data_IF_040021039252
#
_entry.id   IF_040021039252
#
_cell.length_a   1.000
_cell.length_b   1.000
_cell.length_c   1.000
_cell.angle_alpha   90.00
_cell.angle_beta   90.00
_cell.angle_gamma   90.00
#
_symmetry.space_group_name_H-M   'P 1'
#
loop_
_entity.id
_entity.type
_entity.pdbx_description
1 polymer ?
#
# COMPACT_ATOMS: atom_id res chain seq x y z
N UNK A 1 72.57 -19.53 34.93
CA UNK A 1 71.30 -20.18 34.69
C UNK A 1 70.84 -19.28 33.07
N UNK A 2 70.63 -19.85 32.00
CA UNK A 2 69.65 -20.13 31.59
C UNK A 2 68.86 -19.26 30.94
N UNK A 3 68.70 -18.55 29.27
CA UNK A 3 68.05 -19.42 28.17
C UNK A 3 68.78 -18.18 26.86
N UNK A 4 68.89 -18.39 26.21
CA UNK A 4 69.41 -19.08 24.58
C UNK A 4 68.01 -17.85 23.85
N UNK A 5 68.64 -17.68 22.90
CA UNK A 5 68.07 -17.98 21.64
C UNK A 5 67.15 -16.74 20.81
N UNK A 6 66.41 -16.81 19.58
CA UNK A 6 67.36 -16.30 18.20
C UNK A 6 65.95 -15.83 17.71
N UNK A 7 66.18 -14.81 16.15
CA UNK A 7 65.41 -14.51 15.31
C UNK A 7 65.36 -13.31 14.63
N UNK A 8 65.77 -13.57 13.69
CA UNK A 8 65.56 -12.52 12.53
C UNK A 8 64.06 -12.60 11.71
N UNK A 9 63.32 -11.58 11.28
CA UNK A 9 62.64 -11.98 9.82
C UNK A 9 62.68 -10.29 9.50
N UNK A 10 62.26 -10.90 7.94
CA UNK A 10 62.22 -9.82 7.05
C UNK A 10 60.43 -9.31 6.48
N UNK A 11 60.74 -8.00 6.09
CA UNK A 11 59.75 -7.78 5.00
C UNK A 11 58.06 -7.95 5.31
N UNK A 12 57.13 -6.90 5.15
CA UNK A 12 55.88 -6.40 4.61
C UNK A 12 55.08 -6.17 5.48
N UNK A 13 54.77 -4.30 4.57
CA UNK A 13 53.36 -4.04 4.91
C UNK A 13 51.99 -4.58 4.28
N UNK A 14 51.35 -4.62 5.08
CA UNK A 14 49.72 -5.65 4.74
C UNK A 14 49.26 -4.22 3.70
N UNK A 15 49.08 -4.71 2.13
CA UNK A 15 47.61 -3.99 1.31
C UNK A 15 46.66 -4.33 2.30
N UNK A 16 45.80 -3.61 2.94
CA UNK A 16 44.42 -3.77 3.40
C UNK A 16 43.13 -2.50 3.09
N UNK A 17 43.29 -1.97 1.74
CA UNK A 17 42.43 -0.89 1.85
C UNK A 17 41.56 -0.63 0.70
N UNK A 18 40.95 -2.11 -0.32
CA UNK A 18 40.42 -1.92 -1.30
C UNK A 18 38.84 -3.14 -1.29
N UNK A 19 38.95 -3.56 0.18
CA UNK A 19 37.76 -4.65 -0.35
C UNK A 19 36.17 -4.55 -0.34
N UNK A 20 35.97 -3.19 0.71
CA UNK A 20 35.12 -2.60 0.91
C UNK A 20 33.87 -1.68 0.33
N UNK A 21 35.17 -1.41 -0.75
CA UNK A 21 34.27 -0.58 -1.74
C UNK A 21 33.48 -1.15 -3.30
N UNK A 22 33.68 -1.96 -3.43
CA UNK A 22 33.39 -3.25 -4.41
C UNK A 22 32.00 -3.39 -3.89
N UNK A 23 31.42 -4.35 -2.31
CA UNK A 23 30.62 -4.37 -2.18
C UNK A 23 29.28 -3.67 -1.85
N UNK A 24 29.64 -2.50 -1.84
CA UNK A 24 28.61 -1.80 -1.78
C UNK A 24 28.23 -1.23 -3.00
N UNK A 25 29.06 -0.84 -3.66
CA UNK A 25 28.73 -0.24 -4.98
C UNK A 25 27.75 -1.27 -5.94
N UNK A 26 28.09 -2.60 -5.85
CA UNK A 26 27.06 -3.56 -6.49
C UNK A 26 25.83 -4.13 -5.84
N UNK A 27 26.00 -3.67 -4.35
CA UNK A 27 24.20 -3.66 -3.28
C UNK A 27 23.68 -2.47 -3.59
N UNK A 28 24.63 -0.77 -4.15
CA UNK A 28 23.47 -0.02 -4.69
C UNK A 28 23.05 0.03 -5.69
N UNK A 29 23.80 -0.60 -6.99
CA UNK A 29 23.52 -1.20 -7.79
C UNK A 29 21.92 -2.26 -8.11
N UNK A 30 22.52 -3.17 -7.61
CA UNK A 30 21.30 -3.83 -7.19
C UNK A 30 19.66 -3.89 -6.78
N UNK A 31 20.15 -2.85 -5.67
CA UNK A 31 18.89 -2.11 -5.15
C UNK A 31 18.78 -0.69 -5.96
N UNK A 32 18.55 -0.16 -6.63
CA UNK A 32 18.78 0.54 -7.59
C UNK A 32 17.51 -0.10 -8.98
N UNK A 33 18.42 -0.88 -9.57
CA UNK A 33 17.56 -2.07 -10.69
C UNK A 33 16.38 -2.66 -9.94
N UNK A 34 16.65 -2.97 -8.62
CA UNK A 34 14.94 -3.40 -7.82
C UNK A 34 13.94 -2.59 -7.73
N UNK A 35 14.65 -1.24 -7.48
CA UNK A 35 13.24 0.21 -7.31
C UNK A 35 13.22 0.19 -8.94
N UNK A 36 13.99 0.59 -10.09
CA UNK A 36 13.09 0.31 -11.24
C UNK A 36 12.33 -1.02 -11.53
N UNK A 37 12.78 -1.77 -11.52
CA UNK A 37 11.72 -2.95 -12.05
C UNK A 37 10.27 -2.60 -11.05
N UNK A 38 9.76 -2.59 -9.95
CA UNK A 38 8.88 -1.97 -8.89
C UNK A 38 8.54 -0.72 -9.15
N UNK A 39 8.80 0.06 -9.85
CA UNK A 39 8.50 1.08 -10.72
C UNK A 39 8.29 0.84 -11.78
N UNK A 40 8.49 0.29 -12.89
CA UNK A 40 8.10 -0.17 -13.76
C UNK A 40 6.60 -1.25 -13.79
N UNK A 41 6.40 -2.13 -12.87
CA UNK A 41 5.45 -2.37 -12.48
C UNK A 41 4.61 -2.28 -12.26
N UNK A 42 4.70 -1.16 -10.71
CA UNK A 42 3.43 -0.18 -10.66
C UNK A 42 3.22 0.34 -11.62
N UNK A 43 4.06 1.37 -12.82
CA UNK A 43 3.22 1.86 -14.06
C UNK A 43 2.55 0.88 -14.66
N UNK A 44 2.61 -0.23 -15.02
CA UNK A 44 2.05 -1.21 -15.90
C UNK A 44 0.66 -1.69 -15.27
N UNK A 45 0.40 -1.81 -13.70
CA UNK A 45 -0.44 -1.99 -13.17
C UNK A 45 -1.61 -0.88 -13.25
N UNK A 46 -0.95 0.49 -12.50
CA UNK A 46 -1.51 1.96 -12.93
C UNK A 46 -2.61 1.89 -14.44
N UNK A 47 -1.52 1.81 -15.56
CA UNK A 47 -1.94 1.88 -16.99
C UNK A 47 -3.19 0.85 -16.90
N UNK A 48 -3.27 -0.63 -16.21
CA UNK A 48 -4.49 -1.34 -16.86
C UNK A 48 -5.07 -1.14 -15.90
N UNK A 49 -5.41 -0.48 -14.93
CA UNK A 49 -6.47 0.02 -14.16
C UNK A 49 -7.31 1.28 -14.70
N UNK A 50 -6.20 2.22 -15.40
CA UNK A 50 -6.99 3.39 -16.34
C UNK A 50 -7.59 2.37 -17.82
N UNK A 51 -7.38 1.67 -18.34
CA UNK A 51 -7.85 1.06 -19.75
C UNK A 51 -8.65 -0.13 -18.96
N UNK A 52 -8.83 -0.39 -17.97
CA UNK A 52 -10.65 -0.95 -16.78
C UNK A 52 -11.13 0.06 -17.03
N UNK A 53 -10.81 0.94 -16.06
CA UNK A 53 -11.81 2.20 -16.13
C UNK A 53 -12.47 2.87 -17.00
N UNK A 54 -11.59 2.77 -17.96
CA UNK A 54 -12.76 3.90 -19.15
C UNK A 54 -13.34 2.82 -19.57
N UNK A 55 -13.11 1.21 -19.90
CA UNK A 55 -13.95 0.26 -20.01
C UNK A 55 -15.58 -0.07 -19.07
N UNK A 56 -15.28 0.03 -18.04
CA UNK A 56 -16.07 0.51 -17.18
C UNK A 56 -16.92 1.64 -17.37
N UNK A 57 -16.60 2.83 -17.09
CA UNK A 57 -17.41 4.23 -17.49
C UNK A 57 -18.04 4.31 -18.87
N UNK A 58 -18.22 3.63 -20.14
CA UNK A 58 -19.02 3.26 -20.99
C UNK A 58 -20.56 2.20 -20.24
N UNK A 59 -20.76 2.57 -19.00
CA UNK A 59 -22.35 1.58 -18.65
C UNK A 59 -21.99 0.05 -18.86
N UNK A 60 -21.25 -0.56 -18.76
CA UNK A 60 -21.23 -2.34 -19.08
C UNK A 60 -21.39 -2.77 -17.73
N UNK A 61 -22.19 -3.64 -17.79
CA UNK A 61 -22.09 -4.16 -16.08
C UNK A 61 -21.49 -5.48 -16.60
N UNK A 62 -20.49 -5.01 -15.65
CA UNK A 62 -19.56 -6.90 -15.44
C UNK A 62 -20.03 -7.58 -14.44
N UNK A 63 -19.65 -9.00 -15.63
CA UNK A 63 -20.09 -10.31 -14.49
C UNK A 63 -19.06 -10.56 -13.57
N UNK A 64 -18.93 -11.14 -12.35
CA UNK A 64 -18.01 -11.64 -11.22
C UNK A 64 -17.01 -12.48 -12.12
N UNK A 65 -17.00 -12.58 -12.73
CA UNK A 65 -15.45 -13.85 -13.68
C UNK A 65 -14.82 -11.98 -14.43
N UNK A 66 -15.37 -10.95 -14.92
CA UNK A 66 -14.57 -10.12 -15.41
C UNK A 66 -13.88 -8.95 -14.36
N UNK A 67 -14.84 -8.98 -13.35
CA UNK A 67 -14.32 -8.22 -11.69
C UNK A 67 -13.17 -9.00 -11.21
N UNK A 68 -12.84 -10.37 -11.14
CA UNK A 68 -11.94 -11.19 -10.86
C UNK A 68 -10.77 -11.01 -11.60
N UNK A 69 -11.10 -11.18 -13.21
CA UNK A 69 -10.01 -10.69 -14.20
C UNK A 69 -9.39 -9.63 -14.29
N UNK A 70 -10.34 -8.61 -13.65
CA UNK A 70 -9.51 -6.83 -13.48
C UNK A 70 -8.83 -6.73 -12.06
N UNK A 71 -9.04 -7.43 -11.23
CA UNK A 71 -8.51 -7.54 -10.05
C UNK A 71 -7.56 -8.13 -9.68
N UNK A 72 -7.32 -9.34 -10.34
CA UNK A 72 -6.08 -9.70 -10.97
C UNK A 72 -4.90 -8.91 -11.57
N UNK A 73 -5.83 -8.47 -12.60
CA UNK A 73 -4.60 -7.70 -13.41
C UNK A 73 -3.76 -6.20 -12.62
N UNK A 74 -4.34 -5.45 -12.16
CA UNK A 74 -4.19 -4.53 -11.19
C UNK A 74 -4.02 -4.46 -9.49
N UNK A 75 -4.01 -5.44 -8.77
CA UNK A 75 -3.53 -5.83 -7.38
C UNK A 75 -2.02 -6.33 -7.67
N UNK A 76 -1.73 -5.52 -6.75
CA UNK A 76 -0.13 -6.05 -5.96
C UNK A 76 -0.62 -7.24 -5.54
N UNK A 77 0.70 -7.96 -5.72
CA UNK A 77 0.83 -9.16 -3.88
C UNK A 77 1.10 -8.85 -2.87
N UNK A 78 0.29 -9.08 -2.33
CA UNK A 78 0.23 -8.31 -0.84
C UNK A 78 1.11 -8.45 0.05
N UNK A 79 1.71 -9.81 -0.24
CA UNK A 79 3.14 -10.54 0.51
C UNK A 79 4.37 -9.60 0.64
N UNK A 80 4.34 -9.65 -0.71
CA UNK A 80 5.85 -8.10 -1.16
C UNK A 80 5.71 -6.59 -0.82
N UNK A 81 4.14 -5.99 -0.39
CA UNK A 81 4.00 -4.72 -0.15
C UNK A 81 4.34 -4.46 1.17
N UNK A 82 5.44 -3.38 1.46
CA UNK A 82 5.76 -3.18 2.67
C UNK A 82 5.13 -1.94 3.25
N UNK A 83 4.04 -2.60 4.18
CA UNK A 83 2.88 -1.52 4.93
C UNK A 83 2.66 -2.14 6.26
N UNK A 84 2.59 -0.77 6.77
CA UNK A 84 3.33 -0.83 8.61
C UNK A 84 1.75 -1.29 9.08
N UNK A 85 0.40 -1.31 8.02
CA UNK A 85 -0.61 -1.98 8.55
C UNK A 85 -1.89 -0.70 8.44
N UNK A 86 -2.54 -0.86 8.46
CA UNK A 86 -3.81 -0.14 8.75
C UNK A 86 -4.04 0.17 10.44
N UNK A 87 -4.10 2.10 10.55
CA UNK A 87 -4.68 1.96 12.44
C UNK A 87 -5.99 2.91 12.26
N UNK A 88 -6.33 2.94 13.06
CA UNK A 88 -7.50 4.65 13.14
C UNK A 88 -6.76 5.46 14.60
N UNK A 89 -7.01 6.62 13.87
CA UNK A 89 -6.59 7.68 14.78
C UNK A 89 -7.54 8.86 15.43
N UNK A 90 -7.83 9.87 15.82
CA UNK A 90 -9.10 10.72 16.21
C UNK A 90 -9.11 11.93 15.32
N UNK A 91 -10.36 12.12 14.61
CA UNK A 91 -10.81 13.18 13.92
C UNK A 91 -11.54 14.55 14.74
N UNK A 92 -11.24 15.75 14.72
CA UNK A 92 -11.91 16.54 15.58
C UNK A 92 -13.37 17.05 15.00
N UNK A 93 -13.30 16.37 13.85
CA UNK A 93 -15.01 16.82 12.59
C UNK A 93 -15.09 15.90 11.85
N UNK A 94 -16.03 15.99 11.85
CA UNK A 94 -16.92 14.82 11.20
C UNK A 94 -16.79 14.93 9.38
N UNK A 95 -16.16 16.03 8.89
CA UNK A 95 -16.02 16.33 7.51
C UNK A 95 -14.45 15.73 7.19
N UNK A 96 -15.16 14.50 6.76
CA UNK A 96 -13.23 13.86 6.56
C UNK A 96 -13.09 13.84 5.30
N UNK A 97 -13.54 14.59 4.03
CA UNK A 97 -13.20 15.22 3.24
C UNK A 97 -12.36 16.41 3.10
N UNK A 98 -12.71 17.37 4.30
CA UNK A 98 -11.88 18.56 4.92
C UNK A 98 -10.87 18.13 5.53
N UNK A 99 -10.89 17.21 6.28
CA UNK A 99 -9.99 16.16 7.11
C UNK A 99 -8.68 15.56 5.91
N UNK A 100 -9.22 15.08 4.78
CA UNK A 100 -8.23 14.58 4.49
C UNK A 100 -7.54 16.14 3.27
N UNK A 101 -8.22 16.58 2.87
CA UNK A 101 -8.03 17.85 2.27
C UNK A 101 -7.20 18.74 2.03
N UNK A 102 -7.14 18.78 4.07
CA UNK A 102 -6.36 19.90 4.65
C UNK A 102 -4.89 19.61 4.93
N UNK A 103 -4.65 17.71 4.94
CA UNK A 103 -3.82 17.18 5.01
C UNK A 103 -3.06 16.67 3.56
N UNK A 104 -3.46 16.83 2.63
CA UNK A 104 -3.12 16.97 1.07
C UNK A 104 -3.89 17.97 0.29
N UNK A 105 -3.33 19.29 0.34
CA UNK A 105 -4.17 20.30 -0.40
C UNK A 105 -4.24 20.33 -1.70
N UNK A 106 -3.18 19.69 -2.40
CA UNK A 106 -2.76 19.27 -3.58
C UNK A 106 -3.44 18.16 -4.38
N UNK A 107 -4.40 17.65 -3.50
CA UNK A 107 -5.45 16.73 -4.50
C UNK A 107 -6.72 17.14 -4.46
N UNK A 108 -6.99 18.72 -4.23
CA UNK A 108 -8.15 19.16 -4.32
C UNK A 108 -8.90 19.15 -5.73
N UNK A 109 -10.03 18.40 -5.57
CA UNK A 109 -10.64 18.76 -7.12
C UNK A 109 -10.20 17.42 -7.67
N UNK A 110 -9.32 16.07 -7.38
CA UNK A 110 -8.60 15.43 -8.37
C UNK A 110 -8.36 14.03 -7.55
N UNK A 111 -9.14 13.94 -6.44
CA UNK A 111 -10.03 12.56 -5.83
C UNK A 111 -10.89 12.67 -5.23
N UNK A 112 -11.80 11.45 -5.06
CA UNK A 112 -12.52 11.18 -4.16
C UNK A 112 -12.51 10.27 -2.72
N UNK A 113 -12.49 10.97 -1.84
CA UNK A 113 -12.07 10.59 -0.43
C UNK A 113 -13.00 9.44 0.06
N UNK A 114 -12.13 8.60 -0.05
CA UNK A 114 -12.97 6.86 0.54
C UNK A 114 -12.52 6.97 1.76
N UNK A 115 -13.25 5.62 2.82
CA UNK A 115 -13.15 5.36 3.84
C UNK A 115 -12.50 4.37 3.85
N UNK A 116 -11.24 4.05 4.38
CA UNK A 116 -10.22 2.49 4.47
C UNK A 116 -10.98 1.37 4.64
N UNK A 117 -11.29 1.57 6.39
CA UNK A 117 -12.93 1.09 6.84
C UNK A 117 -13.90 1.46 6.58
N UNK A 118 -15.15 1.07 5.75
CA UNK A 118 -15.52 1.62 4.70
C UNK A 118 -16.97 1.80 5.74
N UNK A 119 -18.40 2.87 5.26
CA UNK A 119 -19.22 3.44 6.24
C UNK A 119 -19.91 2.17 6.89
N UNK A 120 -20.42 1.37 5.80
CA UNK A 120 -20.74 0.02 6.41
C UNK A 120 -20.08 -0.87 7.41
N UNK A 121 -19.06 -0.61 8.15
CA UNK A 121 -18.54 -1.53 9.24
C UNK A 121 -19.11 -0.59 10.42
N UNK A 122 -19.13 0.63 10.52
CA UNK A 122 -19.99 1.18 11.82
C UNK A 122 -21.44 1.49 11.37
N UNK A 123 -22.01 0.88 10.64
CA UNK A 123 -23.25 1.07 10.61
C UNK A 123 -23.92 -0.12 10.99
N UNK A 124 -23.13 -1.43 10.47
CA UNK A 124 -23.53 -2.83 10.63
C UNK A 124 -22.82 -3.04 12.07
N UNK A 125 -21.73 -2.70 12.37
CA UNK A 125 -21.11 -2.99 14.08
C UNK A 125 -20.14 -1.36 14.80
N UNK A 126 -21.72 -1.38 14.87
CA UNK A 126 -21.52 -0.11 15.48
C UNK A 126 -20.42 0.08 17.06
N UNK A 127 -19.87 -0.64 17.58
CA UNK A 127 -18.55 -1.23 18.60
C UNK A 127 -17.58 -1.12 17.66
N UNK A 128 -17.51 -1.36 16.42
CA UNK A 128 -15.98 -1.77 16.12
C UNK A 128 -14.85 -0.51 16.20
N UNK A 129 -15.52 0.54 15.27
CA UNK A 129 -14.72 2.25 15.04
C UNK A 129 -15.74 2.90 16.24
N UNK A 130 -14.72 3.58 16.80
CA UNK A 130 -15.43 4.84 17.85
C UNK A 130 -15.93 5.78 16.67
N UNK A 131 -16.71 6.68 17.33
CA UNK A 131 -17.35 7.57 16.28
C UNK A 131 -16.32 9.16 15.97
N UNK A 132 -15.02 9.03 16.99
CA UNK A 132 -13.92 10.13 16.42
C UNK A 132 -13.04 9.03 15.90
N UNK A 133 -13.04 7.96 15.30
CA UNK A 133 -12.03 7.71 14.67
C UNK A 133 -12.51 7.37 13.17
N UNK A 134 -13.88 7.22 12.87
CA UNK A 134 -14.28 7.11 11.42
C UNK A 134 -13.99 8.23 10.54
N UNK A 135 -13.89 9.01 10.93
CA UNK A 135 -13.33 10.28 9.78
C UNK A 135 -11.68 10.87 10.34
N UNK A 136 -10.84 9.53 10.82
CA UNK A 136 -9.58 10.19 11.06
C UNK A 136 -8.89 9.98 9.47
N UNK A 137 -7.64 10.78 9.78
CA UNK A 137 -6.98 10.64 8.64
C UNK A 137 -6.37 9.68 8.13
N UNK A 138 -5.78 8.67 9.01
CA UNK A 138 -5.75 6.92 8.49
C UNK A 138 -6.81 6.42 8.50
N UNK A 139 -8.01 6.34 8.34
CA UNK A 139 -9.07 5.79 8.01
C UNK A 139 -9.33 6.55 6.34
N UNK A 140 -8.76 7.15 6.09
CA UNK A 140 -9.18 7.87 4.44
C UNK A 140 -8.55 7.83 3.63
N UNK A 141 -8.70 7.57 2.37
CA UNK A 141 -7.73 6.99 1.03
C UNK A 141 -8.50 8.18 -0.02
N UNK A 142 -7.60 9.07 -0.91
CA UNK A 142 -7.94 9.49 -2.12
C UNK A 142 -7.68 8.35 -3.10
N UNK A 143 -9.08 8.64 -3.90
CA UNK A 143 -9.51 7.58 -4.86
C UNK A 143 -9.23 8.51 -5.93
N UNK A 144 -8.21 8.16 -7.52
CA UNK A 144 -8.25 9.77 -8.34
C UNK A 144 -9.66 9.33 -8.69
N UNK A 145 -9.96 10.50 -9.28
CA UNK A 145 -11.59 10.94 -9.96
C UNK A 145 -11.84 9.57 -11.57
N UNK A 146 -10.78 9.62 -12.13
CA UNK A 146 -10.87 8.29 -13.47
C UNK A 146 -10.85 6.71 -12.96
N UNK A 147 -10.78 6.76 -11.75
CA UNK A 147 -10.91 5.25 -10.98
C UNK A 147 -12.03 5.27 -10.34
N UNK A 148 -12.91 6.48 -9.81
CA UNK A 148 -13.94 6.41 -9.03
C UNK A 148 -14.64 5.18 -9.43
N UNK A 149 -15.26 5.17 -10.99
CA UNK A 149 -16.29 4.09 -11.35
C UNK A 149 -15.81 2.62 -11.17
N UNK A 150 -14.32 2.54 -11.17
CA UNK A 150 -13.49 1.23 -11.23
C UNK A 150 -13.21 0.80 -9.53
N UNK A 151 -12.38 1.48 -8.86
CA UNK A 151 -11.79 1.16 -8.04
C UNK A 151 -12.69 1.31 -6.74
N UNK A 152 -13.50 2.40 -7.17
CA UNK A 152 -14.63 2.67 -5.37
C UNK A 152 -15.67 1.83 -5.31
N UNK A 153 -16.75 1.46 -6.78
CA UNK A 153 -18.00 1.60 -6.80
C UNK A 153 -17.99 -0.01 -7.23
N UNK A 154 -17.03 -0.54 -7.70
CA UNK A 154 -17.07 -2.27 -8.00
C UNK A 154 -16.12 -2.56 -7.41
N UNK A 155 -14.88 -2.65 -7.58
CA UNK A 155 -13.75 -3.37 -7.10
C UNK A 155 -13.53 -3.10 -5.03
N UNK A 156 -13.72 -2.28 -4.45
CA UNK A 156 -14.00 -2.05 -3.09
C UNK A 156 -15.30 -2.64 -2.64
N UNK A 157 -16.25 -2.54 -3.42
CA UNK A 157 -17.88 -3.11 -3.41
C UNK A 157 -17.32 -4.50 -2.78
N UNK A 158 -16.69 -5.29 -4.25
CA UNK A 158 -16.59 -6.00 -4.08
C UNK A 158 -16.10 -6.56 -2.78
N UNK A 159 -14.34 -6.06 -2.55
CA UNK A 159 -13.69 -6.77 -1.43
C UNK A 159 -14.41 -6.68 -0.69
N UNK A 160 -15.15 -5.75 0.24
CA UNK A 160 -15.79 -5.39 1.19
C UNK A 160 -17.26 -6.76 1.14
N UNK A 161 -17.97 -6.59 0.22
CA UNK A 161 -19.20 -7.69 0.14
C UNK A 161 -18.52 -8.98 0.70
N UNK A 162 -17.15 -9.43 -0.13
CA UNK A 162 -16.59 -10.75 0.24
C UNK A 162 -16.02 -10.68 1.70
N UNK A 163 -15.53 -10.14 2.37
CA UNK A 163 -15.57 -9.44 3.57
C UNK A 163 -16.66 -10.09 4.58
N UNK A 164 -17.49 -9.21 4.02
CA UNK A 164 -19.22 -9.38 5.12
C UNK A 164 -19.25 -10.65 5.09
N UNK A 165 -19.62 -11.36 3.82
CA UNK A 165 -19.98 -13.05 3.99
C UNK A 165 -19.31 -13.95 4.58
N UNK A 166 -17.92 -13.67 5.09
CA UNK A 166 -16.88 -14.65 5.34
C UNK A 166 -16.62 -13.78 6.90
N UNK A 167 -17.14 -13.03 6.95
CA UNK A 167 -17.13 -12.32 8.79
C UNK A 167 -18.73 -11.89 9.18
N UNK A 168 -19.31 -12.52 9.69
CA UNK A 168 -20.61 -12.11 10.22
C UNK A 168 -20.71 -11.42 11.41
N UNK A 169 -19.58 -11.75 12.35
CA UNK A 169 -19.10 -10.86 13.17
C UNK A 169 -17.80 -10.01 13.06
N UNK A 170 -17.17 -9.36 12.87
CA UNK A 170 -15.91 -9.09 12.62
C UNK A 170 -15.18 -8.17 14.12
N UNK A 171 -14.07 -8.91 14.21
CA UNK A 171 -13.49 -7.96 15.64
C UNK A 171 -12.60 -6.84 14.75
N UNK A 172 -12.50 -5.65 15.52
CA UNK A 172 -11.67 -4.75 15.19
C UNK A 172 -10.45 -5.09 15.05
N UNK A 173 -9.84 -6.14 15.03
CA UNK A 173 -8.41 -6.34 14.51
C UNK A 173 -8.84 -7.07 12.98
N UNK A 174 -9.95 -7.85 12.70
CA UNK A 174 -10.31 -8.27 11.78
C UNK A 174 -10.35 -7.02 10.53
N UNK A 175 -11.39 -6.23 10.90
CA UNK A 175 -11.57 -5.21 10.26
C UNK A 175 -9.96 -3.97 9.84
N UNK A 176 -9.29 -4.01 10.65
CA UNK A 176 -7.73 -3.55 10.04
C UNK A 176 -6.90 -4.05 9.07
N UNK A 177 -7.11 -5.78 9.69
CA UNK A 177 -5.75 -6.31 8.77
C UNK A 177 -7.03 -6.51 7.39
N UNK A 178 -7.83 -6.70 7.01
CA UNK A 178 -8.71 -6.54 5.93
C UNK A 178 -8.50 -5.32 5.18
N UNK A 179 -8.63 -3.93 5.83
CA UNK A 179 -8.08 -2.74 5.30
C UNK A 179 -6.63 -2.70 5.05
N UNK A 180 -5.61 -3.28 5.90
CA UNK A 180 -4.27 -3.59 5.51
C UNK A 180 -4.23 -4.05 3.90
N UNK A 181 -5.00 -5.47 4.15
CA UNK A 181 -4.60 -6.16 2.83
C UNK A 181 -5.37 -5.32 1.36
N UNK A 182 -6.02 -4.60 1.79
CA UNK A 182 -6.63 -3.85 0.81
C UNK A 182 -6.34 -2.92 0.27
N UNK A 183 -5.62 -2.38 1.28
CA UNK A 183 -4.22 -1.17 1.14
C UNK A 183 -2.68 -1.77 0.78
N UNK A 184 -2.28 -2.45 0.67
CA UNK A 184 -1.76 -3.62 0.06
C UNK A 184 -1.52 -4.23 -1.35
N UNK A 185 -3.14 -4.29 -1.78
CA UNK A 185 -3.67 -4.43 -3.22
C UNK A 185 -3.24 -3.45 -4.15
N UNK A 186 -4.05 -2.54 -3.35
CA UNK A 186 -4.67 -1.41 -4.44
C UNK A 186 -3.72 0.23 -3.92
N UNK A 187 -3.38 0.24 -2.79
CA UNK A 187 -2.51 1.53 -2.31
C UNK A 187 -1.83 2.02 -3.46
N UNK A 188 -1.14 1.41 -4.46
CA UNK A 188 -0.37 2.12 -5.62
C UNK A 188 -1.17 2.77 -6.54
N UNK A 189 -2.99 2.58 -6.41
CA UNK A 189 -4.00 3.16 -7.15
C UNK A 189 -4.16 4.17 -6.28
N UNK A 190 -3.97 4.46 -5.30
CA UNK A 190 -4.50 5.94 -4.25
C UNK A 190 -3.59 7.04 -4.60
N UNK A 191 -3.94 8.58 -4.31
CA UNK A 191 -2.95 9.16 -4.20
C UNK A 191 -3.55 10.44 -2.56
N UNK A 192 -2.19 9.96 -1.75
CA UNK A 192 -1.17 9.46 -2.09
C UNK A 192 -1.11 8.20 -2.19
N UNK A 193 -0.49 7.47 -2.81
CA UNK A 193 0.21 5.97 -2.75
C UNK A 193 0.94 5.27 -1.13
N UNK A 194 -0.25 4.40 -1.01
CA UNK A 194 -0.07 3.58 0.26
C UNK A 194 0.71 1.74 -0.10
N UNK A 195 1.97 2.10 0.78
CA UNK A 195 2.56 0.56 0.72
C UNK A 195 3.56 1.17 -0.19
N UNK A 196 5.11 0.52 -0.19
CA UNK A 196 5.94 0.85 -0.57
C UNK A 196 5.96 -0.88 -1.64
#
# INVERSE_FOLDING_TARGET
MAVVRSGASKFAKPLEEFATSGSRATSELAADATVVRQAVETKSLVKAAEDAAYRVGTGAKLKRGEVLEIIKSIARDPSKVKYQGASLGRAISKNYRKTFLDANPNLQGEVVVHHAAERQIWERFPSIVAADEEHSLQNLRGIPKALDNLLHKVILRYEWDEFYETHPQPTRQQVLDYVSYIDRKYGHLFNPPIGE
#
